data_IF_251467897565
#
_entry.id   IF_251467897565
#
_cell.length_a   1.000
_cell.length_b   1.000
_cell.length_c   1.000
_cell.angle_alpha   90.00
_cell.angle_beta   90.00
_cell.angle_gamma   90.00
#
_symmetry.space_group_name_H-M   'P 1'
#
loop_
_entity.id
_entity.type
_entity.pdbx_description
1 polymer ?
#
# COMPACT_ATOMS: atom_id res chain seq x y z
N UNK A 1 0.81 3.64 21.97
CA UNK A 1 0.86 3.59 22.09
C UNK A 1 1.51 3.37 22.46
N UNK A 2 1.76 3.66 21.97
CA UNK A 2 2.04 4.05 22.31
C UNK A 2 2.36 4.15 22.34
N UNK A 3 2.35 4.44 22.15
CA UNK A 3 2.73 5.05 21.82
C UNK A 3 2.46 4.94 21.82
N UNK A 4 2.72 5.39 21.35
CA UNK A 4 2.93 5.82 21.10
C UNK A 4 3.60 6.43 21.20
N UNK A 5 3.16 6.48 21.15
CA UNK A 5 3.87 7.01 20.61
C UNK A 5 4.64 7.51 20.90
N UNK A 6 5.03 7.77 20.72
CA UNK A 6 5.80 8.39 20.36
C UNK A 6 6.36 8.24 19.94
N UNK A 7 6.50 8.55 20.21
CA UNK A 7 7.87 8.85 19.52
C UNK A 7 7.54 9.44 18.82
N UNK A 8 8.03 9.93 18.75
CA UNK A 8 8.41 10.49 18.36
C UNK A 8 8.67 10.80 17.00
N UNK A 9 9.14 10.64 17.12
CA UNK A 9 9.13 10.85 16.49
C UNK A 9 9.08 10.93 16.20
N UNK A 10 9.35 9.84 15.29
CA UNK A 10 8.82 9.51 14.28
C UNK A 10 7.93 10.10 13.75
N UNK A 11 7.62 10.34 12.52
CA UNK A 11 6.14 10.84 12.78
C UNK A 11 5.00 9.96 12.64
N UNK A 12 4.49 10.18 13.77
CA UNK A 12 3.48 9.00 14.34
C UNK A 12 2.26 9.66 13.42
N UNK A 13 2.27 10.64 12.63
CA UNK A 13 0.78 10.56 11.29
C UNK A 13 1.23 9.87 9.99
N UNK A 14 2.22 8.96 9.89
CA UNK A 14 2.54 8.03 9.04
C UNK A 14 2.19 6.78 9.47
N UNK A 15 1.33 5.92 8.40
CA UNK A 15 0.87 4.73 8.78
C UNK A 15 0.76 4.04 7.39
N UNK A 16 1.00 3.05 7.24
CA UNK A 16 1.13 1.72 6.54
C UNK A 16 -0.31 1.09 6.17
N UNK A 17 -1.36 1.16 5.62
CA UNK A 17 -2.12 0.47 5.14
C UNK A 17 -2.20 -0.47 4.39
N UNK A 18 -3.06 -1.65 4.52
CA UNK A 18 -2.84 -2.67 4.04
C UNK A 18 -4.50 -2.99 3.56
N UNK A 19 -4.32 -3.09 2.18
CA UNK A 19 -6.18 -3.36 1.36
C UNK A 19 -6.00 -4.37 1.13
N UNK A 20 -6.99 -4.89 0.80
CA UNK A 20 -6.95 -6.77 0.10
C UNK A 20 -8.15 -6.31 -0.82
N UNK A 21 -7.52 -6.48 -2.17
CA UNK A 21 -8.52 -6.65 -3.42
C UNK A 21 -8.92 -7.64 -4.33
N UNK A 22 -9.91 -7.88 -4.91
CA UNK A 22 -9.68 -9.21 -5.50
C UNK A 22 -8.90 -9.38 -6.87
N UNK A 23 -8.72 -8.06 -7.50
CA UNK A 23 -7.97 -7.84 -8.80
C UNK A 23 -6.70 -6.97 -9.10
N UNK A 24 -5.76 -6.99 -8.28
CA UNK A 24 -4.80 -6.12 -8.30
C UNK A 24 -4.60 -5.54 -9.43
N UNK A 25 -4.63 -5.99 -10.77
CA UNK A 25 -4.11 -5.15 -11.81
C UNK A 25 -5.14 -4.60 -12.21
N UNK A 26 -6.66 -4.31 -12.00
CA UNK A 26 -7.91 -3.49 -12.53
C UNK A 26 -7.73 -2.76 -11.25
N UNK A 27 -7.46 -2.63 -9.74
CA UNK A 27 -6.84 -1.50 -9.01
C UNK A 27 -5.80 -0.52 -9.69
N UNK A 28 -4.51 -1.41 -10.12
CA UNK A 28 -3.35 -0.53 -10.13
C UNK A 28 -3.62 0.08 -11.43
N UNK A 29 -4.61 -0.31 -12.11
CA UNK A 29 -4.69 0.66 -13.30
C UNK A 29 -5.42 1.85 -13.24
N UNK A 30 -6.84 1.39 -12.36
CA UNK A 30 -7.08 2.43 -12.42
C UNK A 30 -6.92 3.92 -11.36
N UNK A 31 -6.16 3.44 -10.64
CA UNK A 31 -5.08 4.25 -9.68
C UNK A 31 -4.52 4.92 -10.52
N UNK A 32 -3.45 4.03 -11.29
CA UNK A 32 -2.31 4.72 -12.25
C UNK A 32 -2.94 5.69 -12.63
N UNK A 33 -4.15 5.66 -13.49
CA UNK A 33 -5.01 6.47 -14.63
C UNK A 33 -4.88 7.85 -13.95
N UNK A 34 -5.45 7.39 -12.33
CA UNK A 34 -6.19 8.72 -11.98
C UNK A 34 -5.22 9.38 -11.30
N UNK A 35 -3.65 9.37 -11.47
CA UNK A 35 -2.56 9.93 -11.14
C UNK A 35 -1.82 9.68 -10.28
N UNK A 36 -1.99 8.68 -9.68
CA UNK A 36 -1.22 7.58 -8.30
C UNK A 36 0.02 7.11 -8.98
N UNK A 37 0.88 7.92 -7.96
CA UNK A 37 2.34 7.14 -8.45
C UNK A 37 2.48 5.85 -7.15
N UNK A 38 2.97 4.79 -7.96
CA UNK A 38 3.14 3.42 -7.63
C UNK A 38 4.88 3.27 -7.18
N UNK A 39 4.69 3.25 -5.58
CA UNK A 39 6.33 2.75 -5.58
C UNK A 39 6.83 1.71 -5.61
N UNK A 40 6.04 0.84 -5.87
CA UNK A 40 6.36 -0.78 -5.97
C UNK A 40 4.98 -1.10 -7.11
N UNK A 41 5.05 -1.50 -8.68
CA UNK A 41 4.26 -2.24 -9.24
C UNK A 41 4.03 -3.60 -8.31
N UNK A 42 2.66 -3.99 -9.41
CA UNK A 42 2.23 -4.95 -9.23
C UNK A 42 2.74 -6.27 -9.08
N UNK A 43 3.55 -6.81 -8.12
CA UNK A 43 4.27 -8.05 -8.55
C UNK A 43 3.67 -9.33 -7.46
N UNK A 44 3.95 -10.67 -8.18
CA UNK A 44 4.34 -11.52 -7.42
C UNK A 44 5.00 -12.02 -6.48
N UNK A 45 4.54 -12.24 -5.52
CA UNK A 45 5.30 -12.79 -4.09
C UNK A 45 5.18 -14.22 -3.96
N UNK A 46 6.68 -14.95 -3.00
CA UNK A 46 6.33 -16.57 -3.06
C UNK A 46 5.64 -17.00 -2.51
N UNK A 47 4.91 -16.29 -1.62
CA UNK A 47 3.57 -17.17 -1.22
C UNK A 47 2.06 -17.26 -2.18
N UNK A 48 2.25 -16.73 -3.14
CA UNK A 48 1.46 -16.89 -4.63
C UNK A 48 0.63 -15.42 -4.89
N UNK A 49 0.38 -14.28 -3.89
CA UNK A 49 0.21 -13.44 -3.72
C UNK A 49 0.59 -12.51 -4.55
N UNK A 50 0.01 -11.37 -4.58
CA UNK A 50 0.13 -10.08 -5.74
C UNK A 50 0.24 -9.27 -4.28
N UNK A 51 1.62 -8.13 -4.80
CA UNK A 51 1.40 -6.79 -3.51
C UNK A 51 2.05 -5.57 -4.51
N UNK A 52 0.83 -4.35 -4.46
CA UNK A 52 1.67 -3.60 -4.70
C UNK A 52 1.67 -1.94 -3.62
N UNK A 53 2.34 -1.31 -3.86
CA UNK A 53 2.54 -0.18 -3.51
C UNK A 53 2.62 1.31 -3.65
N UNK A 54 1.67 2.52 -2.73
CA UNK A 54 1.68 3.64 -3.89
C UNK A 54 1.70 4.48 -2.17
N UNK A 55 2.04 5.50 -1.99
CA UNK A 55 1.54 6.92 -1.57
C UNK A 55 1.17 7.80 -1.40
N UNK A 56 -0.04 8.01 -0.71
CA UNK A 56 -1.09 9.04 -0.67
C UNK A 56 -0.06 10.43 -0.81
N UNK A 57 -0.41 11.60 -0.57
CA UNK A 57 -0.17 12.92 -0.74
C UNK A 57 0.02 13.33 0.67
N UNK A 58 -0.58 12.67 1.32
CA UNK A 58 0.38 13.17 2.99
C UNK A 58 1.33 12.15 3.37
N UNK A 59 1.69 11.48 2.79
CA UNK A 59 2.73 10.71 2.96
C UNK A 59 2.72 9.18 3.85
N UNK A 60 1.31 8.53 3.73
CA UNK A 60 0.99 7.71 4.23
C UNK A 60 1.69 6.39 3.08
N UNK A 61 1.28 5.42 3.17
CA UNK A 61 1.96 4.10 2.78
C UNK A 61 0.65 3.23 2.55
N UNK A 62 0.36 2.86 1.67
CA UNK A 62 -0.34 2.49 0.86
C UNK A 62 -0.07 0.53 0.01
N UNK A 63 -0.27 0.20 0.91
CA UNK A 63 0.05 -1.32 -0.14
C UNK A 63 -1.68 -2.18 -0.38
N UNK A 64 -1.62 -2.82 -1.31
CA UNK A 64 -2.23 -3.33 -2.21
C UNK A 64 -2.35 -4.63 -2.16
N UNK A 65 -2.98 -5.61 -1.92
CA UNK A 65 -2.55 -6.97 -1.32
C UNK A 65 -3.89 -7.68 -2.25
N UNK A 66 -3.50 -8.84 -2.85
CA UNK A 66 -4.35 -9.97 -3.43
C UNK A 66 -4.18 -11.07 -3.23
N UNK A 67 -4.59 -12.26 -2.91
CA UNK A 67 -4.57 -13.25 -2.77
C UNK A 67 -4.30 -14.31 -3.14
N UNK A 68 -3.55 -15.39 -3.23
CA UNK A 68 -3.55 -16.23 -4.04
C UNK A 68 -5.13 -16.77 -4.28
N UNK A 69 -5.23 -17.58 -5.61
CA UNK A 69 -6.56 -18.38 -5.63
C UNK A 69 -7.04 -18.35 -7.18
#
# INVERSE_FOLDING_TARGET
>A
MHDRVHGPSRDPLRVMIHLAVSDIQAVHARLARAGVVFTREPQREEWGGWVATFADPDGNTLQLMQLPG
#
